data_IF_718667357844
#
_entry.id   IF_718667357844
#
_cell.length_a   1.000
_cell.length_b   1.000
_cell.length_c   1.000
_cell.angle_alpha   90.00
_cell.angle_beta   90.00
_cell.angle_gamma   90.00
#
_symmetry.space_group_name_H-M   'P 1'
#
loop_
_entity.id
_entity.type
_entity.pdbx_description
1 polymer ?
#
# COMPACT_ATOMS: atom_id res chain seq x y z
N UNK A 1 -15.72 8.63 13.05
CA UNK A 1 -14.55 7.89 11.98
C UNK A 1 -13.87 8.84 11.14
N UNK A 2 -13.05 9.83 11.26
CA UNK A 2 -12.09 10.51 11.11
C UNK A 2 -11.60 9.92 9.81
N UNK A 3 -12.18 10.90 8.85
CA UNK A 3 -12.23 10.57 7.31
C UNK A 3 -10.76 11.31 6.90
N UNK A 4 -9.66 11.20 6.92
CA UNK A 4 -8.10 11.54 6.55
C UNK A 4 -8.74 11.19 4.95
N UNK A 5 -8.18 12.99 4.50
CA UNK A 5 -7.85 13.15 2.94
C UNK A 5 -6.52 13.32 2.59
N UNK A 6 -6.36 13.22 1.61
CA UNK A 6 -4.88 12.91 0.52
C UNK A 6 -5.16 13.15 -0.96
N UNK A 7 -3.95 14.14 -1.27
CA UNK A 7 -4.10 14.81 -2.51
C UNK A 7 -3.77 13.70 -3.71
N UNK A 8 -4.21 13.50 -4.56
CA UNK A 8 -3.79 12.40 -5.42
C UNK A 8 -4.15 12.67 -7.03
N UNK A 9 -2.97 12.78 -7.60
CA UNK A 9 -3.26 13.61 -9.13
C UNK A 9 -3.93 15.27 -9.14
N UNK A 10 -3.86 15.90 -8.09
CA UNK A 10 -4.76 16.68 -8.50
C UNK A 10 -6.03 17.04 -7.20
N UNK A 11 -6.24 15.52 -7.06
CA UNK A 11 -8.10 15.42 -6.36
C UNK A 11 -7.59 15.06 -5.19
N UNK A 12 -8.81 15.80 -4.45
CA UNK A 12 -8.57 14.82 -3.04
C UNK A 12 -9.27 13.29 -2.67
N UNK A 13 -8.66 12.80 -2.34
CA UNK A 13 -9.60 11.58 -1.88
C UNK A 13 -9.16 10.99 -0.71
N UNK A 14 -10.19 10.18 -0.16
CA UNK A 14 -10.02 9.54 0.94
C UNK A 14 -8.79 8.44 1.19
N UNK A 15 -8.54 8.45 2.57
CA UNK A 15 -6.96 7.99 2.86
C UNK A 15 -6.92 6.29 2.96
N UNK A 16 -8.05 5.66 3.07
CA UNK A 16 -8.15 4.51 2.84
C UNK A 16 -8.32 3.99 1.63
N UNK A 17 -8.98 4.43 0.54
CA UNK A 17 -9.10 4.57 -0.55
C UNK A 17 -8.14 4.71 -1.58
N UNK A 18 -6.70 5.93 -0.93
CA UNK A 18 -5.56 6.00 -1.37
C UNK A 18 -5.02 4.72 -1.16
N UNK A 19 -5.01 4.14 0.05
CA UNK A 19 -4.09 2.82 0.58
C UNK A 19 -4.60 1.73 -0.30
N UNK A 20 -6.31 1.73 -0.49
CA UNK A 20 -6.47 0.82 -1.33
C UNK A 20 -5.78 0.76 -2.71
N UNK A 21 -5.99 2.00 -3.62
CA UNK A 21 -5.39 1.89 -4.81
C UNK A 21 -3.56 1.38 -4.98
N UNK A 22 -2.98 1.98 -3.74
CA UNK A 22 -1.44 1.44 -3.70
C UNK A 22 -1.58 0.19 -3.42
N UNK A 23 -2.18 -0.43 -2.74
CA UNK A 23 -1.96 -1.76 -2.46
C UNK A 23 -2.77 -2.68 -4.04
N UNK A 24 -4.00 -2.68 -4.83
CA UNK A 24 -4.18 -2.99 -5.94
C UNK A 24 -2.90 -3.00 -6.82
N UNK A 25 -1.71 -1.89 -6.88
CA UNK A 25 -0.89 -1.04 -7.54
C UNK A 25 0.33 -2.69 -7.78
N UNK A 26 0.53 -2.42 -6.01
CA UNK A 26 1.60 -3.37 -5.48
C UNK A 26 1.50 -5.05 -6.27
N UNK A 27 -0.24 -4.96 -6.15
CA UNK A 27 -0.57 -6.88 -6.76
C UNK A 27 -0.28 -6.55 -8.38
N UNK A 28 -0.60 -5.52 -9.01
CA UNK A 28 -0.22 -5.19 -10.63
C UNK A 28 1.00 -5.49 -10.53
N UNK A 29 2.03 -5.00 -9.91
CA UNK A 29 3.18 -5.46 -10.15
C UNK A 29 4.05 -6.72 -10.17
N UNK A 30 3.12 -7.22 -8.83
CA UNK A 30 3.79 -8.91 -8.75
C UNK A 30 3.12 -9.75 -10.11
N UNK A 31 1.81 -9.42 -10.61
CA UNK A 31 1.96 -10.23 -11.63
C UNK A 31 2.82 -9.73 -12.62
N UNK A 32 2.90 -8.89 -13.06
CA UNK A 32 3.82 -8.17 -14.07
C UNK A 32 5.16 -8.56 -14.43
N UNK A 33 5.62 -8.86 -12.78
CA UNK A 33 7.05 -9.65 -12.46
C UNK A 33 6.69 -10.90 -13.28
N UNK A 34 5.60 -11.45 -12.32
CA UNK A 34 5.85 -13.21 -12.90
C UNK A 34 5.89 -13.05 -14.54
N UNK A 35 5.08 -12.19 -14.98
CA UNK A 35 5.47 -12.36 -16.54
C UNK A 35 6.06 -12.20 -17.22
N UNK A 36 7.05 -11.22 -16.51
CA UNK A 36 8.41 -10.75 -17.05
C UNK A 36 9.54 -11.67 -16.88
N UNK A 37 9.08 -12.81 -15.45
CA UNK A 37 10.39 -13.79 -15.36
C UNK A 37 10.12 -14.60 -16.33
N UNK A 38 9.04 -15.28 -16.73
CA UNK A 38 8.52 -16.65 -16.72
C UNK A 38 8.27 -17.45 -16.30
N UNK A 39 8.34 -17.32 -14.77
CA UNK A 39 8.20 -18.43 -13.82
C UNK A 39 7.08 -17.57 -13.00
N UNK A 40 6.62 -18.37 -11.90
CA UNK A 40 5.44 -17.94 -10.84
C UNK A 40 6.61 -17.64 -9.78
N UNK A 41 6.40 -16.38 -8.76
CA UNK A 41 7.08 -15.84 -7.60
C UNK A 41 6.98 -17.02 -6.63
N UNK A 42 6.66 -18.11 -6.58
CA UNK A 42 6.78 -19.24 -5.79
C UNK A 42 7.69 -20.17 -5.87
N UNK A 43 8.46 -20.04 -7.45
CA UNK A 43 9.36 -21.03 -8.01
C UNK A 43 10.47 -21.13 -7.26
N UNK A 44 11.26 -20.16 -6.73
CA UNK A 44 12.32 -19.59 -6.14
C UNK A 44 12.62 -18.84 -4.78
N UNK A 45 13.57 -19.36 -3.80
CA UNK A 45 13.41 -18.55 -2.31
C UNK A 45 13.53 -17.40 -2.59
N UNK A 46 13.71 -16.61 -3.46
CA UNK A 46 14.50 -15.14 -3.28
C UNK A 46 13.34 -14.56 -4.23
N UNK A 47 12.48 -15.01 -5.42
CA UNK A 47 11.17 -14.93 -5.87
C UNK A 47 10.07 -14.77 -4.35
N UNK A 48 10.37 -15.69 -4.14
CA UNK A 48 9.29 -15.87 -2.64
C UNK A 48 9.35 -14.74 -1.77
N UNK A 49 10.58 -14.42 -1.60
CA UNK A 49 11.17 -13.69 -0.56
C UNK A 49 10.61 -12.24 -0.79
N UNK A 50 10.48 -11.38 -2.20
CA UNK A 50 10.51 -10.69 -2.77
C UNK A 50 8.91 -10.49 -2.66
N UNK A 51 8.19 -11.28 -3.22
CA UNK A 51 6.89 -11.33 -3.38
C UNK A 51 5.96 -11.05 -1.55
N UNK A 52 6.77 -11.47 -0.88
CA UNK A 52 6.45 -11.89 0.68
C UNK A 52 6.71 -10.25 1.47
N UNK A 53 7.75 -9.46 1.00
CA UNK A 53 7.90 -8.51 1.18
C UNK A 53 7.02 -7.21 0.62
N UNK A 54 6.57 -7.60 -0.47
CA UNK A 54 5.61 -6.49 -1.37
C UNK A 54 4.13 -6.70 -0.51
N UNK A 55 3.70 -7.99 -0.04
CA UNK A 55 2.68 -8.38 0.08
C UNK A 55 2.62 -7.87 1.57
N UNK A 56 3.81 -7.84 2.18
CA UNK A 56 3.63 -7.55 3.68
C UNK A 56 3.36 -6.15 3.84
N UNK A 57 4.28 -5.30 3.01
CA UNK A 57 3.75 -3.99 3.19
C UNK A 57 2.84 -3.37 2.41
N UNK A 58 2.09 -4.36 1.54
CA UNK A 58 0.57 -3.86 1.03
C UNK A 58 -0.39 -3.91 2.24
N UNK A 59 -0.30 -5.22 2.94
CA UNK A 59 -0.93 -5.40 3.83
C UNK A 59 -0.96 -4.18 5.32
N UNK A 60 0.12 -3.87 5.29
CA UNK A 60 0.41 -2.63 6.28
C UNK A 60 -0.55 -1.11 5.63
N UNK A 61 0.27 -1.17 4.32
CA UNK A 61 -0.94 0.44 3.76
C UNK A 61 -2.01 0.33 3.74
N UNK A 62 -2.80 -0.92 3.30
CA UNK A 62 -4.08 -1.08 3.47
C UNK A 62 -4.51 -0.92 5.07
N UNK A 63 -3.99 -1.23 5.84
CA UNK A 63 -4.51 -0.97 7.47
C UNK A 63 -4.13 0.61 7.71
N UNK A 64 -2.94 1.12 6.74
CA UNK A 64 -2.46 2.48 7.97
C UNK A 64 -3.91 3.55 8.46
N UNK A 65 -4.54 3.22 7.53
CA UNK A 65 -5.79 4.38 8.16
C UNK A 65 -6.35 3.69 9.82
N UNK A 66 -5.95 2.50 9.96
CA UNK A 66 -6.51 2.04 11.52
C UNK A 66 -5.09 2.31 12.54
N UNK A 67 -3.94 2.84 11.80
CA UNK A 67 -2.99 3.09 13.11
C UNK A 67 -2.04 4.81 12.85
N UNK A 68 -3.87 5.29 12.37
CA UNK A 68 -3.38 6.78 12.55
C UNK A 68 -3.75 7.19 13.85
N UNK A 69 -3.04 8.06 14.53
CA UNK A 69 -3.38 8.60 15.78
C UNK A 69 -3.41 9.53 15.69
N UNK A 70 -4.59 10.41 15.98
CA UNK A 70 -4.44 12.00 15.63
C UNK A 70 -3.87 12.85 17.18
N UNK A 71 -2.88 13.30 16.82
CA UNK A 71 -2.02 14.09 17.88
C UNK A 71 -2.31 15.53 18.02
N UNK A 72 -3.43 15.63 18.84
CA UNK A 72 -3.81 17.13 19.16
C UNK A 72 -2.34 18.03 19.31
N UNK A 73 -1.32 18.08 18.66
CA UNK A 73 -0.89 19.66 19.15
C UNK A 73 -0.75 20.62 17.96
N UNK A 74 -1.76 20.93 18.24
CA UNK A 74 -1.50 22.57 17.97
C UNK A 74 -1.74 23.65 19.49
N UNK A 75 -0.50 22.67 20.22
CA UNK A 75 -0.69 24.17 20.92
C UNK A 75 -0.22 25.39 20.38
N UNK A 76 -1.29 26.20 20.48
CA UNK A 76 -1.22 27.42 19.31
C UNK A 76 -0.46 28.47 19.33
N UNK A 77 0.10 28.99 18.18
CA UNK A 77 0.63 30.37 18.01
C UNK A 77 -0.26 30.98 16.75
#
# INVERSE_FOLDING_TARGET
MTNYKVKHNGAEMDLYTYCSLLSKKNNSTLYTLEKYIGSPLLSDDTLMKIRDDILTVSAEISRLHEKLIMSDTDEGL
#
